data_IF_197315544879
#
_entry.id   IF_197315544879
#
_cell.length_a   1.000
_cell.length_b   1.000
_cell.length_c   1.000
_cell.angle_alpha   90.00
_cell.angle_beta   90.00
_cell.angle_gamma   90.00
#
_symmetry.space_group_name_H-M   'P 1'
#
loop_
_entity.id
_entity.type
_entity.pdbx_description
1 polymer ?
#
# COMPACT_ATOMS: atom_id res chain seq x y z
N UNK A 1 1.23 27.15 -14.26
CA UNK A 1 1.82 26.24 -13.21
C UNK A 1 0.34 25.57 -12.79
N UNK A 2 0.68 24.38 -13.57
CA UNK A 2 -0.52 23.00 -13.24
C UNK A 2 -0.92 22.58 -11.82
N UNK A 3 -1.90 22.75 -11.14
CA UNK A 3 -2.80 22.05 -9.98
C UNK A 3 -2.74 21.22 -10.89
N UNK A 4 -1.60 19.92 -10.67
CA UNK A 4 -2.05 18.63 -10.47
C UNK A 4 -2.94 18.36 -9.43
N UNK A 5 -4.35 18.39 -10.00
CA UNK A 5 -5.40 17.71 -8.81
C UNK A 5 -4.94 16.47 -8.50
N UNK A 6 -4.60 16.04 -7.83
CA UNK A 6 -4.33 15.17 -7.41
C UNK A 6 -5.47 14.35 -6.64
N UNK A 7 -5.69 13.35 -7.64
CA UNK A 7 -6.66 12.44 -7.31
C UNK A 7 -6.52 11.30 -6.11
N UNK A 8 -7.44 12.01 -5.17
CA UNK A 8 -6.80 11.45 -4.18
C UNK A 8 -8.07 10.36 -4.06
N UNK A 9 -7.07 8.77 -4.48
CA UNK A 9 -8.91 7.70 -4.84
C UNK A 9 -8.35 6.78 -4.40
N UNK A 10 -9.10 6.82 -3.22
CA UNK A 10 -9.76 5.36 -2.84
C UNK A 10 -10.13 4.29 -3.18
N UNK A 11 -9.82 4.48 -4.68
CA UNK A 11 -9.98 3.45 -6.09
C UNK A 11 -9.07 2.34 -5.70
N UNK A 12 -7.91 2.14 -5.00
CA UNK A 12 -7.24 1.14 -5.25
C UNK A 12 -7.70 0.42 -4.06
N UNK A 13 -7.94 0.99 -2.78
CA UNK A 13 -8.32 -0.49 -2.10
C UNK A 13 -9.68 -0.74 -2.53
N UNK A 14 -10.86 0.09 -3.04
CA UNK A 14 -12.29 -0.29 -3.21
C UNK A 14 -11.97 -1.33 -4.77
N UNK A 15 -11.40 -1.29 -5.41
CA UNK A 15 -10.87 -2.12 -6.45
C UNK A 15 -10.38 -3.12 -6.01
N UNK A 16 -9.36 -3.44 -5.47
CA UNK A 16 -8.76 -4.60 -5.07
C UNK A 16 -9.26 -5.28 -3.27
N UNK A 17 -10.42 -4.54 -2.77
CA UNK A 17 -10.74 -5.22 -1.63
C UNK A 17 -11.41 -6.49 -1.50
N UNK A 18 -12.12 -6.89 -2.22
CA UNK A 18 -12.64 -8.48 -2.56
C UNK A 18 -11.15 -9.71 -2.63
N UNK A 19 -10.20 -9.10 -3.25
CA UNK A 19 -8.37 -9.86 -3.58
C UNK A 19 -8.10 -9.96 -2.50
N UNK A 20 -7.67 -8.72 -1.55
CA UNK A 20 -7.15 -8.86 -0.17
C UNK A 20 -8.00 -9.48 0.60
N UNK A 21 -9.58 -9.24 1.21
CA UNK A 21 -10.47 -10.26 2.09
C UNK A 21 -10.44 -11.64 1.49
N UNK A 22 -10.01 -12.57 0.39
CA UNK A 22 -10.60 -13.53 0.21
C UNK A 22 -9.85 -15.15 0.48
N UNK A 23 -8.78 -14.40 2.15
CA UNK A 23 -7.97 -15.15 2.63
C UNK A 23 -7.07 -16.25 1.99
N UNK A 24 -7.49 -17.50 1.90
CA UNK A 24 -6.75 -18.73 1.56
C UNK A 24 -7.29 -18.84 0.23
N UNK A 25 -8.11 -18.40 -0.38
CA UNK A 25 -8.23 -18.18 -2.09
C UNK A 25 -7.46 -17.79 -2.49
N UNK A 26 -6.33 -18.75 -3.81
CA UNK A 26 -5.74 -18.15 -4.74
C UNK A 26 -6.24 -17.09 -5.54
N UNK A 27 -5.43 -16.28 -5.55
CA UNK A 27 -5.54 -15.13 -6.23
C UNK A 27 -4.77 -15.31 -7.86
N UNK A 28 -5.37 -15.00 -8.84
CA UNK A 28 -4.71 -15.36 -10.07
C UNK A 28 -3.59 -14.16 -10.26
N UNK A 29 -2.03 -14.72 -10.80
CA UNK A 29 -1.12 -13.92 -10.77
C UNK A 29 -1.57 -12.49 -11.55
N UNK A 30 -1.98 -12.67 -12.83
CA UNK A 30 -2.14 -11.81 -13.70
C UNK A 30 -3.07 -9.86 -12.23
N UNK A 31 -3.62 -10.77 -11.68
CA UNK A 31 -4.45 -9.67 -10.61
C UNK A 31 -3.63 -8.82 -9.88
N UNK A 32 -2.70 -10.16 -9.86
CA UNK A 32 -1.64 -9.47 -9.25
C UNK A 32 -0.13 -8.40 -9.19
N UNK A 33 -0.04 -8.68 -10.78
CA UNK A 33 0.49 -8.01 -12.26
C UNK A 33 -0.02 -6.74 -11.93
N UNK A 34 -1.20 -6.79 -12.01
CA UNK A 34 -2.20 -5.51 -12.37
C UNK A 34 -2.05 -4.63 -11.45
N UNK A 35 -2.09 -5.28 -10.11
CA UNK A 35 -1.94 -4.44 -8.57
C UNK A 35 -0.56 -3.65 -8.61
N UNK A 36 0.17 -4.26 -9.03
CA UNK A 36 1.51 -3.74 -8.93
C UNK A 36 1.63 -2.08 -10.31
N UNK A 37 1.36 -2.76 -11.78
CA UNK A 37 0.92 -1.90 -12.56
C UNK A 37 0.09 -0.68 -12.27
N UNK A 38 -0.94 -0.89 -11.03
CA UNK A 38 -1.19 0.37 -10.44
C UNK A 38 -1.33 1.27 -9.58
N UNK A 39 -0.32 0.97 -8.35
CA UNK A 39 0.68 0.78 -7.61
C UNK A 39 1.94 1.83 -8.20
N UNK A 40 2.62 1.67 -9.13
CA UNK A 40 3.36 2.58 -10.30
C UNK A 40 2.97 3.88 -11.23
N UNK A 41 1.30 3.47 -11.87
CA UNK A 41 0.54 4.50 -12.34
C UNK A 41 0.33 5.48 -11.31
N UNK A 42 0.05 4.81 -9.87
CA UNK A 42 -0.09 5.99 -9.18
C UNK A 42 0.46 6.20 -8.36
N UNK A 43 2.16 6.30 -8.70
CA UNK A 43 3.19 6.96 -7.40
C UNK A 43 3.58 6.52 -6.63
N UNK A 44 2.70 5.17 -5.47
CA UNK A 44 2.70 4.69 -5.06
C UNK A 44 4.30 3.96 -4.50
N UNK A 45 4.87 3.39 -5.11
CA UNK A 45 6.09 2.69 -5.49
C UNK A 45 7.29 3.68 -5.61
N UNK A 46 8.02 3.40 -4.07
CA UNK A 46 9.03 4.98 -4.50
C UNK A 46 10.30 4.28 -5.89
N UNK A 47 10.92 5.65 -6.30
CA UNK A 47 11.68 5.26 -7.17
C UNK A 47 13.16 5.25 -6.36
N UNK A 48 13.63 5.55 -5.11
CA UNK A 48 14.36 5.72 -4.34
C UNK A 48 14.52 4.89 -3.24
N UNK A 49 15.14 4.00 -3.41
CA UNK A 49 14.93 2.94 -2.55
C UNK A 49 15.92 2.69 -1.35
N UNK A 50 16.02 2.50 -0.08
CA UNK A 50 17.06 2.24 0.50
C UNK A 50 17.23 0.53 1.36
N UNK A 51 17.81 -0.24 1.12
CA UNK A 51 17.84 -1.52 1.99
C UNK A 51 18.34 -1.29 3.16
N UNK A 52 18.49 -0.08 3.91
CA UNK A 52 18.46 -0.06 5.82
C UNK A 52 17.84 0.47 6.15
N UNK A 53 16.71 1.41 5.30
CA UNK A 53 15.28 1.81 5.80
C UNK A 53 14.36 0.61 5.95
N UNK A 54 14.81 -0.30 4.77
CA UNK A 54 13.64 -1.61 4.98
C UNK A 54 14.22 -2.20 5.95
N UNK A 55 15.25 -2.63 6.74
CA UNK A 55 15.68 -3.51 7.27
C UNK A 55 15.50 -3.05 8.63
N UNK A 56 15.12 -1.70 8.83
CA UNK A 56 14.46 -1.29 10.35
C UNK A 56 13.15 -1.29 9.94
N UNK A 57 12.58 -1.44 8.97
CA UNK A 57 10.59 -1.37 8.88
C UNK A 57 10.32 -3.18 8.02
N UNK A 58 11.16 -4.46 8.47
CA UNK A 58 10.44 -5.24 7.91
C UNK A 58 9.83 -6.06 8.88
N UNK A 59 9.96 -5.97 9.76
CA UNK A 59 9.49 -6.98 10.99
C UNK A 59 7.49 -6.30 10.86
N UNK A 60 7.36 -5.21 10.53
CA UNK A 60 5.69 -4.43 9.64
C UNK A 60 5.01 -5.74 9.38
N UNK A 61 5.95 -6.85 8.28
CA UNK A 61 5.36 -7.60 7.51
C UNK A 61 5.41 -8.89 8.50
N UNK A 62 5.80 -9.66 9.58
CA UNK A 62 6.12 -10.47 10.22
C UNK A 62 4.14 -10.01 11.24
N UNK A 63 4.33 -8.77 11.48
CA UNK A 63 3.59 -8.37 12.26
C UNK A 63 2.39 -7.38 12.11
N UNK A 64 1.43 -7.51 10.81
CA UNK A 64 0.34 -6.83 10.57
C UNK A 64 -0.24 -5.46 11.27
N UNK A 65 -0.64 -6.16 12.74
CA UNK A 65 -1.22 -5.65 13.87
C UNK A 65 -0.14 -4.18 13.72
N UNK A 66 1.50 -3.67 13.35
CA UNK A 66 1.40 -2.88 13.75
C UNK A 66 1.52 -1.73 12.29
N UNK A 67 0.87 -2.36 11.43
CA UNK A 67 0.70 -1.98 10.06
C UNK A 67 -0.09 -0.59 10.61
N UNK A 68 -1.47 -1.19 11.29
CA UNK A 68 -2.53 0.49 11.87
C UNK A 68 -1.64 1.55 12.25
N UNK A 69 0.00 1.44 12.97
CA UNK A 69 0.11 2.77 13.58
C UNK A 69 1.43 3.24 12.52
N UNK A 70 1.24 2.43 11.41
CA UNK A 70 2.26 2.81 10.25
C UNK A 70 1.94 4.36 9.43
N UNK A 71 3.35 4.90 9.34
CA UNK A 71 3.22 5.94 8.73
C UNK A 71 2.97 5.95 7.03
N UNK A 72 2.52 6.89 5.83
CA UNK A 72 2.38 6.61 5.11
C UNK A 72 3.88 6.59 4.25
N UNK A 73 4.70 6.54 4.64
CA UNK A 73 6.39 6.78 4.13
C UNK A 73 6.48 5.10 4.33
N UNK A 74 6.39 4.56 5.85
CA UNK A 74 6.24 2.97 5.76
C UNK A 74 5.30 2.17 5.10
N UNK A 75 4.31 2.89 4.52
CA UNK A 75 3.34 1.59 3.73
C UNK A 75 3.88 1.95 2.63
N UNK A 76 4.38 2.70 1.63
CA UNK A 76 5.34 2.65 0.67
C UNK A 76 6.50 2.16 0.81
N UNK A 77 7.17 2.10 1.74
CA UNK A 77 8.26 1.22 1.67
C UNK A 77 8.11 -0.23 1.96
N UNK A 78 6.69 -0.48 2.46
CA UNK A 78 6.50 -2.23 2.20
C UNK A 78 6.34 -2.73 1.43
N UNK A 79 4.90 -1.56 0.36
CA UNK A 79 4.81 -1.57 -0.88
C UNK A 79 5.90 -2.19 -1.74
N UNK A 80 6.65 -0.93 -1.56
CA UNK A 80 8.25 -1.40 -2.52
C UNK A 80 8.76 -2.37 -2.46
N UNK A 81 8.94 -2.80 -1.35
CA UNK A 81 10.24 -3.95 -1.04
C UNK A 81 9.85 -5.25 -1.62
N UNK A 82 7.96 -5.30 -1.20
CA UNK A 82 7.67 -6.46 -1.54
C UNK A 82 7.30 -6.59 -2.91
N UNK A 83 6.37 -5.63 -3.22
CA UNK A 83 6.99 -5.61 -4.84
C UNK A 83 8.23 -6.06 -5.50
N UNK A 84 9.41 -5.17 -5.35
CA UNK A 84 10.61 -5.71 -5.91
C UNK A 84 10.78 -7.30 -5.84
N UNK A 85 10.55 -7.72 -3.90
CA UNK A 85 10.80 -9.18 -3.83
C UNK A 85 10.04 -10.10 -4.66
N UNK A 86 8.85 -9.92 -5.09
CA UNK A 86 8.07 -10.58 -5.93
C UNK A 86 8.90 -10.56 -7.18
N UNK A 87 9.24 -9.53 -7.84
CA UNK A 87 10.22 -9.75 -9.29
C UNK A 87 11.64 -10.77 -9.28
N UNK A 88 12.01 -10.96 -8.09
CA UNK A 88 12.93 -12.13 -8.03
C UNK A 88 12.37 -13.52 -6.88
N UNK A 89 11.54 -13.64 -6.31
CA UNK A 89 10.64 -14.68 -6.24
C UNK A 89 9.13 -14.48 -6.10
N UNK A 90 8.98 -14.93 -7.24
CA UNK A 90 7.04 -14.87 -7.31
C UNK A 90 6.31 -16.08 -5.90
N UNK A 91 5.28 -14.60 -6.12
CA UNK A 91 4.03 -15.45 -4.55
C UNK A 91 4.60 -14.38 -3.36
N UNK A 92 5.62 -13.78 -3.67
CA UNK A 92 5.70 -13.23 -2.31
C UNK A 92 4.46 -11.81 -1.75
N UNK A 93 3.61 -11.56 -2.88
CA UNK A 93 3.09 -10.48 -2.34
C UNK A 93 1.59 -11.63 -2.12
N UNK A 94 1.28 -12.78 -3.03
CA UNK A 94 0.48 -13.30 -3.20
C UNK A 94 -0.15 -14.08 -1.17
N UNK A 95 1.51 -14.47 -0.72
CA UNK A 95 1.67 -14.77 0.55
C UNK A 95 1.35 -13.55 1.70
N UNK A 96 1.74 -12.23 0.93
CA UNK A 96 1.48 -11.18 1.85
C UNK A 96 -0.15 -11.33 2.17
N UNK A 97 -0.68 -11.29 1.30
CA UNK A 97 -2.01 -11.27 0.91
C UNK A 97 -3.00 -12.03 2.01
N UNK A 98 -2.37 -13.29 1.83
CA UNK A 98 -3.17 -14.47 2.53
C UNK A 98 -2.99 -14.11 3.93
N UNK A 99 -1.62 -13.63 4.56
CA UNK A 99 -1.64 -13.39 5.79
C UNK A 99 -1.86 -12.25 5.97
N UNK A 100 -2.59 -10.96 5.35
CA UNK A 100 -3.80 -10.11 5.40
C UNK A 100 -2.81 -8.91 5.72
N UNK A 101 -1.28 -8.96 5.53
CA UNK A 101 -0.69 -7.59 5.10
C UNK A 101 -0.77 -6.42 4.09
N UNK A 102 -1.10 -6.90 2.63
CA UNK A 102 -2.05 -6.08 1.93
C UNK A 102 -2.87 -5.19 2.27
N UNK A 103 -4.11 -6.03 2.97
CA UNK A 103 -5.54 -5.45 2.87
C UNK A 103 -5.10 -4.44 4.63
N UNK A 104 -4.04 -4.62 5.39
CA UNK A 104 -3.59 -3.68 6.32
C UNK A 104 -2.80 -2.55 5.59
N UNK A 105 -2.10 -2.54 5.02
CA UNK A 105 -1.50 -1.74 4.45
C UNK A 105 -2.69 -0.65 3.62
N UNK A 106 -3.60 -1.14 3.02
CA UNK A 106 -4.50 -0.50 2.22
C UNK A 106 -5.36 0.22 3.10
N UNK A 107 -5.93 -0.47 3.91
CA UNK A 107 -6.71 0.39 4.93
C UNK A 107 -6.05 1.16 5.54
N UNK A 108 -4.97 1.08 6.41
CA UNK A 108 -4.09 2.37 7.02
C UNK A 108 -4.40 2.97 5.89
N UNK A 109 -3.36 2.97 4.75
CA UNK A 109 -3.37 4.16 3.71
C UNK A 109 -4.49 4.89 3.46
N UNK A 110 -5.94 4.68 3.59
CA UNK A 110 -7.17 4.95 3.15
C UNK A 110 -7.67 5.67 4.81
N UNK A 111 -7.34 5.36 5.55
CA UNK A 111 -7.61 6.11 7.28
C UNK A 111 -6.74 7.40 7.39
N UNK A 112 -5.51 7.42 6.94
CA UNK A 112 -4.47 8.55 6.60
C UNK A 112 -4.57 9.80 5.20
N UNK A 113 -5.36 9.09 4.52
CA UNK A 113 -6.18 9.58 3.48
C UNK A 113 -7.14 10.78 4.22
N UNK A 114 -8.29 10.13 4.64
CA UNK A 114 -9.16 10.84 5.15
C UNK A 114 -8.78 11.63 6.08
N UNK A 115 -7.86 11.38 7.14
CA UNK A 115 -7.25 12.27 8.12
C UNK A 115 -6.60 13.99 7.54
N UNK A 116 -5.93 13.28 6.58
CA UNK A 116 -5.80 14.69 5.74
C UNK A 116 -6.75 15.51 5.20
N UNK A 117 -7.31 15.13 4.25
CA UNK A 117 -8.88 15.72 4.01
C UNK A 117 -9.89 16.69 5.26
N UNK A 118 -9.82 16.11 6.26
CA UNK A 118 -10.34 16.77 7.49
C UNK A 118 -9.76 18.06 8.06
N UNK A 119 -8.40 17.97 7.97
CA UNK A 119 -7.69 18.57 8.31
C UNK A 119 -7.64 19.98 7.39
N UNK A 120 -7.67 20.08 6.36
CA UNK A 120 -7.49 20.74 5.06
C UNK A 120 -8.93 21.69 5.24
N UNK A 121 -9.92 20.87 5.69
CA UNK A 121 -11.55 21.89 5.80
C UNK A 121 -11.33 22.57 7.07
N UNK A 122 -10.35 22.38 8.10
CA UNK A 122 -10.31 23.21 9.06
C UNK A 122 -9.67 24.60 9.02
N UNK A 123 -8.50 24.23 8.30
CA UNK A 123 -7.86 25.58 8.22
C UNK A 123 -8.09 26.72 7.28
N UNK A 124 -9.23 26.34 6.23
CA UNK A 124 -9.64 27.33 5.66
C UNK A 124 -11.11 28.11 5.98
N UNK A 125 -11.32 27.95 7.34
CA UNK A 125 -12.07 28.12 7.82
C UNK A 125 -12.22 29.48 9.27
N UNK A 126 -10.62 30.25 9.06
CA UNK A 126 -10.59 31.05 10.19
C UNK A 126 -9.77 32.60 9.29
#
# INVERSE_FOLDING_TARGET
MEASTMMTDCGLYTKYLKDFTAGDASLHRDRMLEFISDLTAQGWLLANFTWDYWYNNSYLVDKPAYIRDASVAQCRLLLTAMTRLEVFSPGVLENMRRQGVLLAIMERLQCLEASTSNNQDVFMSR
#
